data_IF_023746749974
#
_entry.id   IF_023746749974
#
_cell.length_a   1.000
_cell.length_b   1.000
_cell.length_c   1.000
_cell.angle_alpha   90.00
_cell.angle_beta   90.00
_cell.angle_gamma   90.00
#
_symmetry.space_group_name_H-M   'P 1'
#
loop_
_entity.id
_entity.type
_entity.pdbx_description
1 polymer ?
#
# COMPACT_ATOMS: atom_id res chain seq x y z
N UNK A 1 -21.99 -1.47 -36.12
CA UNK A 1 -22.69 0.40 -36.18
C UNK A 1 -20.96 1.74 -36.75
N UNK A 2 -21.04 1.83 -37.85
CA UNK A 2 -20.24 2.78 -38.60
C UNK A 2 -20.13 3.96 -37.41
N UNK A 3 -18.84 3.95 -36.24
CA UNK A 3 -18.36 5.36 -35.99
C UNK A 3 -17.98 6.15 -36.91
N UNK A 4 -18.58 7.29 -37.42
CA UNK A 4 -18.47 8.63 -38.32
C UNK A 4 -17.13 9.52 -38.06
N UNK A 5 -16.23 9.29 -38.56
CA UNK A 5 -14.77 9.93 -38.50
C UNK A 5 -15.08 11.26 -37.49
N UNK A 6 -16.40 11.95 -38.03
CA UNK A 6 -16.37 13.48 -36.88
C UNK A 6 -16.70 13.41 -35.50
N UNK A 7 -17.34 12.36 -35.12
CA UNK A 7 -17.15 11.56 -33.86
C UNK A 7 -15.89 11.24 -33.32
N UNK A 8 -14.65 10.87 -34.32
CA UNK A 8 -13.64 11.03 -33.28
C UNK A 8 -12.38 11.82 -33.02
N UNK A 9 -12.81 13.43 -33.96
CA UNK A 9 -11.78 14.94 -33.63
C UNK A 9 -12.95 15.20 -32.82
N UNK A 10 -14.08 14.62 -32.05
CA UNK A 10 -14.81 15.38 -31.07
C UNK A 10 -13.57 14.50 -29.51
N UNK A 11 -12.33 15.43 -29.19
CA UNK A 11 -11.60 15.28 -28.17
C UNK A 11 -11.94 14.70 -26.82
N UNK A 12 -13.15 15.26 -26.47
CA UNK A 12 -14.51 14.57 -25.49
C UNK A 12 -14.27 13.07 -25.85
N UNK A 13 -15.10 13.09 -27.25
CA UNK A 13 -15.80 11.57 -27.72
C UNK A 13 -14.19 10.58 -27.28
N UNK A 14 -13.11 10.96 -28.64
CA UNK A 14 -12.48 10.08 -28.96
C UNK A 14 -11.60 9.80 -27.21
N UNK A 15 -11.39 10.57 -26.50
CA UNK A 15 -10.83 10.31 -25.45
C UNK A 15 -11.51 9.40 -24.15
N UNK A 16 -12.47 9.12 -24.61
CA UNK A 16 -13.84 8.64 -23.88
C UNK A 16 -13.25 6.89 -24.54
N UNK A 17 -13.72 7.00 -25.69
CA UNK A 17 -12.94 5.89 -26.30
C UNK A 17 -11.66 4.98 -25.58
N UNK A 18 -10.53 5.47 -25.81
CA UNK A 18 -9.63 5.18 -25.94
C UNK A 18 -9.03 4.76 -24.68
N UNK A 19 -9.91 5.76 -23.16
CA UNK A 19 -10.12 5.65 -22.22
C UNK A 19 -10.51 3.76 -22.04
N UNK A 20 -11.65 3.92 -22.49
CA UNK A 20 -12.69 2.85 -22.26
C UNK A 20 -11.83 1.85 -22.35
N UNK A 21 -11.01 1.26 -23.68
CA UNK A 21 -10.10 0.38 -24.13
C UNK A 21 -9.04 0.29 -23.43
N UNK A 22 -8.61 1.35 -23.19
CA UNK A 22 -6.99 1.26 -21.78
C UNK A 22 -7.91 0.32 -20.60
N UNK A 23 -8.38 1.60 -20.18
CA UNK A 23 -9.16 0.83 -19.12
C UNK A 23 -10.21 -0.90 -18.84
N UNK A 24 -10.43 -1.15 -19.89
CA UNK A 24 -11.02 -2.97 -19.91
C UNK A 24 -9.43 -3.49 -20.57
N UNK A 25 -8.84 -3.50 -20.83
CA UNK A 25 -7.52 -4.08 -20.93
C UNK A 25 -6.67 -4.40 -19.61
N UNK A 26 -6.61 -3.51 -19.08
CA UNK A 26 -5.87 -3.34 -17.76
C UNK A 26 -6.78 -4.04 -16.13
N UNK A 27 -8.04 -3.79 -16.50
CA UNK A 27 -8.77 -4.35 -15.56
C UNK A 27 -9.16 -5.99 -15.73
N UNK A 28 -8.78 -6.28 -16.91
CA UNK A 28 -8.47 -7.60 -17.50
C UNK A 28 -7.24 -8.29 -16.57
N UNK A 29 -6.03 -7.64 -17.52
CA UNK A 29 -4.89 -8.02 -17.07
C UNK A 29 -4.97 -8.13 -15.58
N UNK A 30 -5.35 -7.19 -15.05
CA UNK A 30 -5.64 -7.64 -12.94
C UNK A 30 -6.76 -8.65 -12.50
N UNK A 31 -7.46 -8.73 -13.39
CA UNK A 31 -8.07 -9.92 -13.07
C UNK A 31 -7.77 -11.68 -13.02
N UNK A 32 -6.41 -11.04 -14.01
CA UNK A 32 -5.70 -12.89 -14.71
C UNK A 32 -4.87 -12.80 -14.16
N UNK A 33 -4.39 -11.87 -12.31
CA UNK A 33 -3.40 -11.63 -11.27
C UNK A 33 -3.80 -13.12 -10.31
N UNK A 34 -2.76 -13.35 -10.14
CA UNK A 34 -2.72 -14.37 -8.72
C UNK A 34 -3.25 -13.44 -7.64
N UNK A 35 -4.26 -13.98 -6.34
CA UNK A 35 -4.47 -12.83 -5.43
C UNK A 35 -3.59 -13.43 -4.29
N UNK A 36 -3.03 -12.79 -3.40
CA UNK A 36 -2.23 -12.84 -2.56
C UNK A 36 -3.42 -13.74 -1.12
N UNK A 37 -2.68 -14.65 -0.69
CA UNK A 37 -3.12 -15.51 0.41
C UNK A 37 -2.44 -14.66 1.77
N UNK A 38 -2.24 -13.39 1.53
CA UNK A 38 -1.74 -12.75 2.73
C UNK A 38 -1.98 -11.27 3.03
N UNK A 39 -1.28 -10.87 4.50
CA UNK A 39 -2.06 -9.54 4.64
C UNK A 39 -0.62 -8.60 4.47
N UNK A 40 -0.63 -7.99 2.94
CA UNK A 40 0.33 -6.91 3.09
C UNK A 40 1.07 -5.95 4.00
N UNK A 41 2.02 -5.81 4.51
CA UNK A 41 2.68 -4.55 5.26
C UNK A 41 2.12 -3.20 4.87
N UNK A 42 1.98 -3.07 3.58
CA UNK A 42 1.52 -1.56 3.18
C UNK A 42 -0.34 -1.41 3.63
N UNK A 43 -0.80 -2.40 3.87
CA UNK A 43 -2.30 -2.52 4.30
C UNK A 43 -2.33 -1.99 5.58
N UNK A 44 -2.30 -3.03 6.56
CA UNK A 44 -1.42 -2.80 8.34
C UNK A 44 -1.74 -1.62 8.69
N UNK A 45 -1.72 -0.50 7.99
CA UNK A 45 -1.79 1.16 8.88
C UNK A 45 -3.47 1.02 8.36
N UNK A 46 -4.26 0.54 7.58
CA UNK A 46 -5.67 0.55 7.69
C UNK A 46 -6.59 0.23 9.28
N UNK A 47 -7.12 1.16 9.12
CA UNK A 47 -7.96 1.17 10.74
C UNK A 47 -9.01 -0.01 10.76
N UNK A 48 -9.26 -0.50 9.34
CA UNK A 48 -10.57 -1.37 9.69
C UNK A 48 -10.18 -2.76 9.37
N UNK A 49 -10.13 -3.61 10.35
CA UNK A 49 -9.77 -5.00 10.97
C UNK A 49 -10.66 -5.61 10.15
N UNK A 50 -11.71 -5.54 9.55
CA UNK A 50 -12.53 -6.03 8.47
C UNK A 50 -12.16 -5.95 7.17
N UNK A 51 -11.88 -5.10 6.44
CA UNK A 51 -11.29 -4.87 5.43
C UNK A 51 -9.77 -5.56 4.75
N UNK A 52 -8.60 -5.38 6.37
CA UNK A 52 -7.58 -6.95 6.15
C UNK A 52 -8.08 -7.92 6.42
N UNK A 53 -9.17 -8.41 6.92
CA UNK A 53 -9.60 -9.87 6.92
C UNK A 53 -10.44 -9.94 5.44
N UNK A 54 -10.99 -9.48 5.03
CA UNK A 54 -11.57 -9.64 3.58
C UNK A 54 -10.21 -9.77 2.76
N UNK A 55 -9.13 -8.92 2.17
CA UNK A 55 -8.17 -9.26 1.97
C UNK A 55 -7.03 -10.32 2.06
N UNK A 56 -7.33 -10.64 3.49
CA UNK A 56 -6.50 -12.17 3.58
C UNK A 56 -7.76 -13.67 3.23
N UNK A 57 -8.80 -13.15 3.50
CA UNK A 57 -9.62 -14.20 2.84
C UNK A 57 -10.06 -14.13 1.96
N UNK A 58 -9.46 -13.92 0.96
CA UNK A 58 -9.86 -13.83 -1.00
C UNK A 58 -11.20 -13.03 -1.05
N UNK A 59 -11.57 -12.81 -0.40
CA UNK A 59 -12.96 -12.30 -0.64
C UNK A 59 -13.21 -10.48 -1.94
N UNK A 60 -13.75 -11.22 -3.01
CA UNK A 60 -13.87 -10.71 -4.07
C UNK A 60 -14.19 -9.25 -3.84
N UNK A 61 -13.13 -7.98 -4.02
CA UNK A 61 -13.20 -6.39 -3.97
C UNK A 61 -14.06 -5.95 -4.87
N UNK A 62 -14.97 -4.74 -4.51
CA UNK A 62 -15.92 -4.14 -5.84
C UNK A 62 -14.57 -3.95 -6.82
N UNK A 63 -15.02 -3.60 -7.96
CA UNK A 63 -14.27 -3.73 -9.32
C UNK A 63 -13.09 -2.14 -9.08
N UNK A 64 -11.84 -2.71 -9.44
CA UNK A 64 -10.91 -1.69 -9.03
C UNK A 64 -10.93 -0.85 -10.58
N UNK A 65 -11.30 0.22 -10.95
CA UNK A 65 -11.02 0.79 -12.23
C UNK A 65 -9.98 1.07 -12.85
N UNK A 66 -10.19 0.69 -14.31
CA UNK A 66 -8.84 1.01 -14.64
C UNK A 66 -7.84 2.64 -14.79
N UNK A 67 -8.15 3.53 -14.35
CA UNK A 67 -7.85 4.60 -14.00
C UNK A 67 -6.98 4.43 -12.68
N UNK A 68 -7.57 3.92 -11.90
CA UNK A 68 -6.88 3.64 -10.67
C UNK A 68 -5.44 2.46 -10.30
N UNK A 69 -5.51 1.63 -11.57
CA UNK A 69 -4.46 0.88 -12.01
C UNK A 69 -3.50 1.51 -12.82
N UNK A 70 -3.99 2.60 -13.68
CA UNK A 70 -2.56 3.72 -14.60
C UNK A 70 -2.01 4.53 -13.36
N UNK A 71 -2.77 4.58 -11.92
CA UNK A 71 -2.07 5.31 -10.79
C UNK A 71 -1.43 4.85 -10.02
N UNK A 72 -1.50 3.06 -9.95
CA UNK A 72 -0.43 2.37 -9.32
C UNK A 72 0.77 2.03 -10.07
N UNK A 73 0.61 2.03 -11.54
CA UNK A 73 1.58 2.00 -12.21
C UNK A 73 2.77 3.06 -12.60
N UNK A 74 1.95 4.28 -12.80
CA UNK A 74 2.48 5.39 -12.51
C UNK A 74 3.33 5.86 -11.21
N UNK A 75 3.10 4.80 -10.18
CA UNK A 75 3.76 5.02 -8.90
C UNK A 75 4.84 4.35 -8.99
N UNK A 76 5.01 3.15 -9.36
CA UNK A 76 6.15 1.92 -9.54
C UNK A 76 6.54 2.60 -10.58
N UNK A 77 6.18 3.18 -11.87
CA UNK A 77 7.91 3.81 -12.61
C UNK A 77 8.04 4.96 -12.10
N UNK A 78 7.51 5.88 -11.25
CA UNK A 78 8.11 7.10 -10.21
C UNK A 78 9.37 6.57 -9.32
N UNK A 79 8.86 5.55 -8.41
CA UNK A 79 9.68 4.66 -7.75
C UNK A 79 11.27 4.16 -8.68
N UNK A 80 11.17 3.47 -9.54
CA UNK A 80 12.26 3.33 -9.94
C UNK A 80 13.57 4.59 -11.14
N UNK A 81 12.71 5.97 -10.98
CA UNK A 81 13.24 7.04 -11.00
C UNK A 81 13.61 7.62 -10.49
N UNK A 82 13.55 7.41 -9.31
CA UNK A 82 13.99 7.88 -7.87
C UNK A 82 14.92 7.43 -6.98
N UNK A 83 14.77 5.75 -7.48
CA UNK A 83 16.25 4.78 -6.73
C UNK A 83 16.90 5.45 -7.73
N UNK A 84 16.88 5.01 -9.35
CA UNK A 84 18.09 5.83 -10.15
C UNK A 84 18.68 7.34 -9.93
N UNK A 85 17.80 8.43 -9.66
CA UNK A 85 18.55 9.75 -9.28
C UNK A 85 19.09 9.19 -7.65
N UNK A 86 18.67 8.69 -6.62
CA UNK A 86 19.77 8.28 -5.53
C UNK A 86 21.05 7.01 -5.86
N UNK A 87 21.01 6.50 -6.66
CA UNK A 87 22.38 6.15 -7.29
C UNK A 87 22.83 6.56 -7.88
N UNK A 88 22.83 8.00 -8.78
CA UNK A 88 23.52 9.24 -8.92
C UNK A 88 24.00 9.93 -8.00
N UNK A 89 23.52 9.78 -6.72
CA UNK A 89 23.66 11.17 -6.09
C UNK A 89 24.97 10.27 -5.10
N UNK A 90 24.90 8.98 -5.31
CA UNK A 90 26.25 7.99 -4.86
C UNK A 90 25.23 7.61 -3.44
N UNK A 91 24.08 7.18 -3.42
CA UNK A 91 23.76 6.21 -2.43
C UNK A 91 23.74 5.27 -2.73
N UNK A 92 24.30 3.84 -2.46
CA UNK A 92 24.30 2.44 -2.32
C UNK A 92 22.61 2.05 -2.00
N UNK A 93 22.23 1.75 -3.14
CA UNK A 93 20.73 1.09 -2.71
C UNK A 93 20.78 -0.50 -2.99
N UNK A 94 20.27 -1.80 -2.08
CA UNK A 94 19.97 -2.80 -2.36
C UNK A 94 18.34 -3.08 -2.74
N UNK A 95 17.81 -3.34 -3.46
CA UNK A 95 16.42 -3.64 -3.60
C UNK A 95 16.14 -4.75 -4.25
N UNK A 96 17.12 -5.85 -4.14
CA UNK A 96 17.08 -7.12 -4.07
C UNK A 96 17.76 -8.18 -3.29
N UNK A 97 17.37 -8.78 -3.32
CA UNK A 97 18.27 -9.89 -2.75
C UNK A 97 18.83 -10.46 -2.97
N UNK A 98 20.42 -10.65 -3.03
CA UNK A 98 21.67 -11.31 -3.60
C UNK A 98 21.55 -12.58 -3.90
N UNK A 99 20.76 -13.63 -3.17
CA UNK A 99 20.57 -14.98 -3.28
C UNK A 99 19.54 -14.90 -3.91
N UNK A 100 18.59 -14.23 -4.32
CA UNK A 100 17.22 -15.00 -4.93
C UNK A 100 17.51 -14.36 -6.00
N UNK A 101 17.74 -13.01 -6.00
CA UNK A 101 17.47 -11.88 -6.74
C UNK A 101 16.18 -11.19 -7.16
N UNK A 102 15.12 -11.77 -5.78
CA UNK A 102 14.11 -11.17 -5.68
C UNK A 102 13.65 -10.04 -4.92
N UNK A 103 13.03 -9.03 -5.25
CA UNK A 103 12.51 -7.97 -4.26
C UNK A 103 12.91 -8.34 -3.00
N UNK A 104 13.80 -7.46 -2.04
CA UNK A 104 13.97 -7.67 -0.41
C UNK A 104 12.45 -7.36 0.11
N UNK A 105 12.07 -8.89 0.65
CA UNK A 105 11.06 -9.24 1.12
C UNK A 105 11.16 -9.61 3.11
N UNK A 106 10.19 -9.40 3.75
CA UNK A 106 9.92 -10.34 4.84
C UNK A 106 8.30 -11.36 4.66
N UNK A 107 8.58 -12.42 5.50
CA UNK A 107 7.43 -12.91 6.24
C UNK A 107 7.60 -13.45 7.67
N UNK A 108 6.17 -13.46 8.28
CA UNK A 108 6.33 -13.34 9.34
C UNK A 108 4.75 -14.17 9.40
N UNK A 109 4.40 -14.79 10.97
CA UNK A 109 3.46 -15.84 11.04
C UNK A 109 2.48 -16.76 10.35
N UNK A 110 3.67 -17.79 10.07
CA UNK A 110 3.19 -18.88 8.82
C UNK A 110 2.92 -17.92 7.74
N UNK A 111 3.46 -17.26 7.24
CA UNK A 111 3.25 -16.19 5.63
C UNK A 111 1.92 -15.81 5.60
N UNK A 112 1.33 -15.29 6.92
CA UNK A 112 0.03 -14.78 6.92
C UNK A 112 0.44 -13.09 6.73
N UNK A 113 1.42 -12.56 7.58
CA UNK A 113 2.06 -11.15 7.24
C UNK A 113 3.13 -11.07 6.06
N UNK A 114 3.38 -10.64 5.10
CA UNK A 114 3.99 -10.31 3.62
C UNK A 114 4.64 -8.41 3.67
N UNK A 115 6.13 -8.52 3.57
CA UNK A 115 6.28 -6.74 3.06
C UNK A 115 7.29 -6.91 2.30
N UNK A 116 7.13 -6.17 1.18
CA UNK A 116 8.61 -5.70 0.27
C UNK A 116 8.68 -4.13 0.41
N UNK A 117 10.48 -3.92 0.85
CA UNK A 117 10.57 -2.66 1.03
C UNK A 117 11.09 -2.13 -0.66
N UNK A 118 10.92 -0.83 -0.68
CA UNK A 118 11.52 -0.63 -1.97
C UNK A 118 13.30 -0.31 -1.83
N UNK A 119 13.89 -0.70 -0.94
CA UNK A 119 14.92 -0.89 -1.11
C UNK A 119 15.77 -0.44 0.69
N UNK A 120 17.02 -1.08 0.51
CA UNK A 120 17.72 -0.37 1.86
C UNK A 120 19.44 0.16 1.26
N UNK A 121 19.39 1.58 2.00
CA UNK A 121 20.41 1.99 1.62
C UNK A 121 21.96 1.78 2.63
N UNK A 122 23.02 1.11 2.07
CA UNK A 122 23.56 0.43 3.07
C UNK A 122 24.94 1.69 3.05
N UNK A 123 25.18 2.32 2.30
CA UNK A 123 26.07 3.84 2.22
C UNK A 123 25.82 4.44 1.31
N UNK A 124 26.15 5.89 2.03
CA UNK A 124 25.99 7.21 1.13
C UNK A 124 26.49 8.18 1.27
N UNK A 125 26.54 9.81 0.77
CA UNK A 125 26.29 10.94 1.44
C UNK A 125 26.30 11.06 2.90
N UNK A 126 26.51 12.14 3.91
CA UNK A 126 26.72 12.38 5.44
C UNK A 126 25.10 13.34 4.68
N UNK A 127 24.41 12.49 5.58
CA UNK A 127 22.41 12.87 5.73
C UNK A 127 22.14 12.74 6.97
N UNK A 128 23.10 12.36 8.05
CA UNK A 128 22.69 13.14 9.48
C UNK A 128 22.52 11.62 10.41
N UNK A 129 21.60 10.52 9.78
CA UNK A 129 21.84 9.39 9.97
C UNK A 129 22.60 8.46 9.82
N UNK A 130 22.99 7.10 10.76
CA UNK A 130 23.99 6.25 10.17
C UNK A 130 22.87 5.20 9.40
N UNK A 131 23.73 4.53 8.30
CA UNK A 131 23.73 3.53 7.76
C UNK A 131 23.84 1.90 8.51
N UNK A 132 22.81 1.00 8.01
CA UNK A 132 21.88 1.25 7.08
C UNK A 132 20.64 1.99 7.22
N UNK A 133 20.06 2.42 6.31
CA UNK A 133 18.81 3.05 6.10
C UNK A 133 17.57 2.35 5.32
N UNK A 134 16.48 2.11 5.82
CA UNK A 134 15.39 1.76 4.98
C UNK A 134 15.23 3.07 4.15
N UNK A 135 14.47 2.49 2.71
CA UNK A 135 13.84 3.29 1.80
C UNK A 135 12.99 3.12 1.70
N UNK A 136 11.95 4.39 1.48
CA UNK A 136 10.67 4.17 1.33
C UNK A 136 10.34 5.54 0.36
N UNK A 137 9.73 4.88 -1.00
CA UNK A 137 9.56 6.41 -2.26
C UNK A 137 8.02 6.55 -2.47
N UNK A 138 7.43 7.53 -1.87
CA UNK A 138 6.04 7.86 -2.34
C UNK A 138 6.07 8.81 -3.86
N UNK A 139 5.05 8.73 -4.37
CA UNK A 139 4.56 10.05 -5.36
C UNK A 139 2.88 10.40 -5.03
N UNK A 140 2.95 11.88 -5.00
CA UNK A 140 2.07 12.45 -4.35
C UNK A 140 1.33 13.33 -5.36
N UNK A 141 0.33 13.78 -5.69
CA UNK A 141 -0.26 14.95 -6.07
C UNK A 141 -0.23 16.02 -5.33
N UNK A 142 -0.72 17.10 -6.07
CA UNK A 142 -0.51 18.46 -5.27
C UNK A 142 -1.27 18.40 -3.67
N UNK A 143 -2.88 17.94 -3.81
CA UNK A 143 -3.29 17.73 -2.16
C UNK A 143 -2.34 17.27 -1.10
N UNK A 144 -1.98 15.63 -2.20
CA UNK A 144 -1.32 14.63 -1.23
C UNK A 144 0.20 15.33 -0.56
N UNK A 145 1.16 16.11 -1.53
CA UNK A 145 2.03 16.84 -1.38
C UNK A 145 2.15 17.67 -0.68
N UNK A 146 1.42 18.80 -0.70
CA UNK A 146 0.71 19.95 0.61
C UNK A 146 0.52 19.54 1.75
N UNK A 147 0.21 18.38 1.94
CA UNK A 147 0.05 17.76 3.21
C UNK A 147 0.85 16.80 3.82
N UNK A 148 1.80 16.46 3.28
CA UNK A 148 2.83 15.81 3.61
C UNK A 148 3.96 16.78 3.87
N UNK A 149 4.05 17.64 3.41
CA UNK A 149 4.93 18.48 3.44
C UNK A 149 4.58 19.91 4.27
N UNK A 150 3.49 20.10 5.05
CA UNK A 150 3.04 20.61 5.97
C UNK A 150 3.20 20.06 7.71
N UNK A 151 2.73 18.74 7.32
CA UNK A 151 2.68 18.08 8.12
C UNK A 151 3.77 16.92 8.31
N UNK A 152 4.63 16.51 7.81
CA UNK A 152 5.16 15.10 7.98
C UNK A 152 4.59 13.89 7.96
N UNK A 153 5.17 12.74 7.23
CA UNK A 153 4.64 11.94 7.40
C UNK A 153 3.63 11.23 8.21
N UNK A 154 3.77 11.45 9.18
CA UNK A 154 3.29 10.39 10.78
C UNK A 154 1.83 11.38 10.84
N UNK A 155 1.54 12.49 10.51
CA UNK A 155 0.51 13.38 10.42
C UNK A 155 -0.69 13.20 9.29
N UNK A 156 0.16 13.45 7.93
CA UNK A 156 -0.48 13.58 6.59
C UNK A 156 -0.83 11.90 6.34
N UNK A 157 -0.01 11.17 6.33
CA UNK A 157 -0.57 9.99 6.29
C UNK A 157 -0.11 8.56 7.40
N UNK A 158 -1.02 8.35 8.10
CA UNK A 158 -0.67 7.57 9.26
C UNK A 158 -0.47 5.99 8.48
N UNK A 159 -1.40 5.80 7.34
CA UNK A 159 -1.19 4.23 6.92
C UNK A 159 0.19 3.87 6.19
N UNK A 160 1.22 5.03 5.56
CA UNK A 160 2.26 4.69 4.96
C UNK A 160 3.31 4.97 6.63
N UNK A 161 2.71 5.94 7.55
CA UNK A 161 3.81 5.68 8.94
C UNK A 161 3.82 4.12 9.32
N UNK A 162 2.36 3.62 9.59
CA UNK A 162 2.61 2.31 10.22
C UNK A 162 3.46 1.43 9.08
N UNK A 163 3.22 1.81 7.82
CA UNK A 163 4.04 0.99 7.01
C UNK A 163 5.59 0.94 7.01
N UNK A 164 6.16 1.82 7.25
CA UNK A 164 7.61 2.39 7.69
C UNK A 164 8.20 1.96 9.19
N UNK A 165 7.00 1.81 9.75
CA UNK A 165 7.89 1.18 11.24
C UNK A 165 7.82 -0.68 11.01
N UNK A 166 6.18 -0.82 10.52
CA UNK A 166 6.90 -2.45 10.49
C UNK A 166 7.93 -2.57 9.65
N UNK A 167 8.14 -2.61 8.38
CA UNK A 167 9.14 -2.31 7.80
C UNK A 167 10.54 -2.38 8.82
N UNK A 168 10.71 -1.17 9.65
CA UNK A 168 11.97 -1.14 10.81
C UNK A 168 12.26 -1.96 11.17
N UNK A 169 10.81 -2.30 12.02
CA UNK A 169 11.39 -3.24 12.84
C UNK A 169 11.41 -4.74 12.09
N UNK A 170 10.82 -5.35 11.11
CA UNK A 170 11.16 -6.43 10.93
C UNK A 170 12.75 -6.68 9.96
N UNK A 171 13.50 -5.44 9.42
CA UNK A 171 14.63 -5.39 8.96
C UNK A 171 14.90 -5.14 10.07
N UNK A 172 14.85 -4.86 11.12
CA UNK A 172 15.43 -4.29 12.01
C UNK A 172 16.85 -2.96 12.48
N UNK A 173 16.14 -2.32 11.49
CA UNK A 173 16.98 -1.13 11.25
C UNK A 173 16.65 0.41 11.77
N UNK A 174 17.25 1.26 12.02
CA UNK A 174 17.06 2.28 13.32
C UNK A 174 16.67 3.80 12.65
N UNK A 175 16.59 3.85 11.03
CA UNK A 175 15.99 4.56 10.54
C UNK A 175 15.32 4.54 9.23
N UNK A 176 14.32 5.24 8.54
CA UNK A 176 13.90 5.50 6.92
C UNK A 176 14.31 6.62 6.62
N UNK A 177 14.83 6.96 5.40
CA UNK A 177 14.89 7.82 4.44
C UNK A 177 13.75 7.66 3.45
N UNK A 178 12.50 8.53 3.86
CA UNK A 178 10.97 8.93 3.16
C UNK A 178 11.77 9.60 1.83
N UNK A 179 11.41 9.32 0.50
CA UNK A 179 11.81 10.37 -0.38
C UNK A 179 10.14 10.29 -1.45
N UNK A 180 9.65 11.02 -1.19
CA UNK A 180 8.44 11.74 -1.85
C UNK A 180 8.48 12.68 -3.14
N UNK A 181 8.11 11.98 -3.78
CA UNK A 181 8.32 13.37 -5.64
C UNK A 181 6.90 13.64 -5.61
N UNK A 182 6.56 14.87 -6.32
CA UNK A 182 5.85 15.97 -6.81
C UNK A 182 5.43 14.99 -7.92
N UNK A 183 4.08 14.55 -8.50
CA UNK A 183 3.67 14.13 -9.85
C UNK A 183 3.49 15.03 -10.33
N UNK A 184 2.94 16.48 -9.99
CA UNK A 184 2.97 17.83 -11.13
C UNK A 184 4.06 18.60 -11.48
N UNK A 185 5.46 18.63 -10.12
CA UNK A 185 5.84 19.77 -10.24
C UNK A 185 7.24 19.32 -10.25
N UNK A 186 7.87 17.64 -10.04
CA UNK A 186 9.02 17.37 -10.24
C UNK A 186 9.95 17.64 -8.87
N UNK A 187 8.94 18.10 -7.94
CA UNK A 187 9.58 18.43 -6.57
C UNK A 187 10.04 17.34 -5.53
N UNK A 188 11.40 17.33 -4.92
CA UNK A 188 11.72 16.29 -4.10
C UNK A 188 11.14 16.73 -2.71
N UNK A 189 10.78 15.81 -1.63
CA UNK A 189 10.77 16.10 0.18
C UNK A 189 11.68 14.59 0.56
N UNK A 190 12.34 15.03 1.51
CA UNK A 190 12.86 13.70 2.10
C UNK A 190 12.98 13.89 3.50
N UNK A 191 12.30 13.19 4.36
CA UNK A 191 12.29 12.94 5.41
C UNK A 191 12.71 12.05 6.31
N UNK A 192 13.43 12.39 7.34
CA UNK A 192 13.94 10.94 8.19
C UNK A 192 12.76 10.72 9.54
N UNK A 193 12.25 8.98 9.24
CA UNK A 193 11.68 8.34 10.01
C UNK A 193 12.25 7.49 11.02
N UNK A 194 12.53 8.07 12.26
CA UNK A 194 13.13 7.02 13.34
C UNK A 194 12.47 5.63 13.62
N UNK A 195 13.01 4.92 13.95
CA UNK A 195 12.35 3.51 14.34
C UNK A 195 11.47 3.68 15.69
N UNK A 196 10.35 2.84 15.88
CA UNK A 196 9.91 2.10 16.93
C UNK A 196 9.11 1.08 17.03
N UNK A 197 9.97 0.09 16.99
CA UNK A 197 9.91 -0.95 17.30
C UNK A 197 8.51 -1.91 17.52
N UNK A 198 8.47 -1.12 18.85
CA UNK A 198 7.26 -1.84 19.66
C UNK A 198 5.76 -1.72 18.63
N UNK A 199 5.78 0.18 17.91
CA UNK A 199 4.85 0.53 17.25
C UNK A 199 4.62 -0.90 15.98
N UNK A 200 6.28 -1.23 15.22
CA UNK A 200 5.97 -1.78 14.23
C UNK A 200 5.45 -3.29 14.34
N UNK A 201 5.75 -3.82 15.63
CA UNK A 201 5.47 -4.94 16.20
C UNK A 201 3.89 -5.50 16.08
N UNK A 202 3.70 -4.44 17.06
CA UNK A 202 2.21 -4.16 17.13
C UNK A 202 0.98 -4.36 16.27
N UNK A 203 1.81 -3.49 15.04
CA UNK A 203 0.84 -3.72 13.63
C UNK A 203 1.01 -5.53 13.08
N UNK A 204 2.17 -5.37 13.15
CA UNK A 204 1.91 -7.03 13.01
C UNK A 204 1.38 -8.12 13.38
N UNK A 205 1.38 -7.89 14.86
CA UNK A 205 0.58 -8.73 15.91
C UNK A 205 -0.55 -8.77 15.67
N UNK A 206 -1.34 -7.51 15.55
CA UNK A 206 -2.55 -7.34 14.83
C UNK A 206 -2.61 -7.85 13.62
N UNK A 207 -2.24 -7.75 12.47
CA UNK A 207 -1.78 -8.82 10.95
C UNK A 207 -2.67 -10.32 11.59
N UNK A 208 -1.57 -10.77 11.86
CA UNK A 208 -1.61 -12.09 12.39
C UNK A 208 -3.36 -12.45 13.48
N UNK A 209 -3.26 -11.74 14.12
CA UNK A 209 -4.60 -12.10 15.12
C UNK A 209 -5.64 -11.90 14.12
N UNK A 210 -5.74 -10.82 13.16
CA UNK A 210 -6.60 -10.80 11.90
C UNK A 210 -6.81 -11.72 11.23
N UNK A 211 -5.80 -12.83 10.74
CA UNK A 211 -5.55 -13.77 9.79
C UNK A 211 -6.03 -14.81 10.89
N UNK A 212 -5.83 -15.51 11.90
CA UNK A 212 -6.32 -16.38 12.99
C UNK A 212 -7.33 -15.80 13.15
N UNK A 213 -8.32 -15.01 13.18
CA UNK A 213 -10.19 -14.93 13.45
C UNK A 213 -10.71 -15.73 12.17
N UNK A 214 -9.52 -15.13 10.95
CA UNK A 214 -10.53 -15.80 9.34
C UNK A 214 -10.40 -16.82 9.51
N UNK A 215 -9.34 -17.63 9.50
CA UNK A 215 -8.51 -19.02 9.68
C UNK A 215 -9.67 -19.65 10.23
N UNK A 216 -10.02 -18.89 11.58
CA UNK A 216 -11.20 -19.82 12.27
C UNK A 216 -12.73 -19.84 11.90
N UNK A 217 -13.05 -19.21 10.75
CA UNK A 217 -14.22 -18.68 10.18
C UNK A 217 -14.71 -18.02 10.63
N UNK A 218 -14.38 -17.21 11.36
CA UNK A 218 -15.15 -15.89 11.72
C UNK A 218 -14.49 -14.65 10.43
N UNK A 219 -15.36 -13.69 11.19
CA UNK A 219 -14.74 -11.98 10.83
C UNK A 219 -14.37 -11.17 11.59
N UNK A 220 -13.36 -10.38 12.34
CA UNK A 220 -13.53 -8.90 13.08
C UNK A 220 -15.01 -8.34 12.62
N UNK A 221 -15.33 -7.71 13.49
CA UNK A 221 -16.84 -6.85 13.66
C UNK A 221 -16.84 -5.64 12.69
N UNK A 222 -17.54 -5.02 12.24
CA UNK A 222 -17.57 -4.10 11.33
C UNK A 222 -17.38 -3.10 12.15
N UNK A 223 -16.31 -1.85 11.52
CA UNK A 223 -15.97 -0.67 12.02
C UNK A 223 -17.37 0.85 12.57
N UNK A 224 -17.60 1.13 13.77
CA UNK A 224 -18.49 1.86 14.25
C UNK A 224 -18.50 3.12 13.36
N UNK A 225 -16.70 3.45 12.48
CA UNK A 225 -16.68 5.15 12.26
C UNK A 225 -17.16 4.74 10.29
N UNK A 226 -18.38 5.30 9.84
CA UNK A 226 -18.29 4.81 8.78
C UNK A 226 -18.22 5.88 7.64
N UNK A 227 -17.29 6.42 8.63
CA UNK A 227 -16.20 8.17 7.49
C UNK A 227 -15.36 6.59 6.85
N UNK A 228 -14.92 5.85 7.25
CA UNK A 228 -13.79 4.76 7.24
C UNK A 228 -14.33 3.84 5.39
N UNK A 229 -15.93 3.65 5.81
CA UNK A 229 -16.38 2.85 4.72
C UNK A 229 -16.04 3.90 3.03
N UNK A 230 -16.24 4.97 3.12
CA UNK A 230 -16.21 5.70 2.12
C UNK A 230 -14.84 5.39 1.33
N UNK A 231 -14.67 4.95 -0.15
CA UNK A 231 -14.19 4.25 -1.07
C UNK A 231 -13.59 2.93 -0.60
N UNK A 232 -14.16 2.43 0.29
CA UNK A 232 -13.63 1.12 0.71
C UNK A 232 -13.91 0.36 -0.62
N UNK A 233 -12.90 -0.75 -0.75
CA UNK A 233 -13.18 -2.24 -2.25
C UNK A 233 -14.24 -2.91 -2.04
N UNK A 234 -14.34 -3.49 -0.10
CA UNK A 234 -15.31 -4.05 0.00
C UNK A 234 -17.06 -3.87 0.33
N UNK A 235 -16.95 -1.85 -0.13
CA UNK A 235 -18.39 -1.88 0.90
C UNK A 235 -19.56 -2.93 0.23
N UNK A 236 -19.61 -3.19 -0.85
CA UNK A 236 -20.53 -4.01 -1.30
C UNK A 236 -20.48 -5.65 -0.71
N UNK A 237 -19.46 -6.62 -0.35
CA UNK A 237 -19.59 -7.56 0.41
C UNK A 237 -19.93 -7.20 2.02
N UNK A 238 -19.09 -6.49 2.19
CA UNK A 238 -19.64 -5.58 3.95
C UNK A 238 -20.93 -5.69 4.20
N UNK A 239 -21.32 -4.95 2.94
CA UNK A 239 -23.43 -4.93 3.62
C UNK A 239 -24.19 -6.55 3.67
N UNK A 240 -23.34 -6.95 2.70
CA UNK A 240 -24.19 -8.42 2.17
C UNK A 240 -23.93 -9.24 3.14
N UNK A 241 -22.96 -9.67 3.40
CA UNK A 241 -22.66 -10.77 4.62
C UNK A 241 -23.07 -10.10 6.10
N UNK A 242 -23.65 -11.54 6.59
CA UNK A 242 -24.50 -11.22 7.67
C UNK A 242 -23.36 -11.39 8.83
N UNK A 243 -23.30 -10.13 9.62
CA UNK A 243 -22.53 -10.32 11.05
C UNK A 243 -22.55 -11.13 11.47
N UNK A 244 -21.21 -12.24 11.82
CA UNK A 244 -21.06 -13.27 12.79
C UNK A 244 -22.15 -13.16 13.70
N UNK A 245 -23.10 -13.99 14.18
CA UNK A 245 -23.58 -13.87 15.61
C UNK A 245 -22.85 -14.20 16.52
N UNK A 246 -22.54 -12.84 17.38
CA UNK A 246 -22.21 -13.35 18.65
C UNK A 246 -22.74 -13.82 19.73
N UNK A 247 -22.80 -15.19 19.60
CA UNK A 247 -23.30 -15.92 20.67
C UNK A 247 -23.09 -15.26 22.19
N UNK A 248 -23.53 -14.47 22.77
CA UNK A 248 -23.74 -14.12 24.16
C UNK A 248 -23.16 -14.77 25.10
N UNK A 249 -21.42 -15.18 25.56
CA UNK A 249 -21.36 -16.11 26.57
C UNK A 249 -22.58 -15.88 27.65
N UNK A 250 -23.25 -16.59 28.34
CA UNK A 250 -24.03 -15.98 29.15
C UNK A 250 -23.30 -16.00 30.33
N UNK A 251 -23.62 -14.67 30.96
CA UNK A 251 -23.06 -14.48 32.66
C UNK A 251 -24.29 -15.18 33.39
N UNK A 252 -23.86 -16.50 33.40
CA UNK A 252 -24.46 -16.91 34.84
C UNK A 252 -23.37 -18.14 35.46
N UNK A 253 -23.29 -17.31 36.51
CA UNK A 253 -22.89 -18.14 38.61
C UNK A 253 -21.55 -17.85 38.96
#
# INVERSE_FOLDING_TARGET
MAILLRDLNDPPGLSRLINHEIDAALEIERAGEVRRDYIGASALGDPCDRRLAYQYAGIEPDRISGRSLRIFETGHALEALMSRWLRLACFDLHDVDPNTGRQLEFSVGDDRVRGHVDAVITSGPNIGPTYPLLWEAKSLNSAGWTDLTNRGLRESKPGYFAQVQIYLSEFKLGACLLTALSKDTGSLYHEIIESDPGLGQWFVARGIRIADIVDSGALPDRTSDTGQCRGCSWLSPCRTTAAPHTSAHDQRV
#
